data_IF_199723979321
#
_entry.id   IF_199723979321
#
_cell.length_a   1.000
_cell.length_b   1.000
_cell.length_c   1.000
_cell.angle_alpha   90.00
_cell.angle_beta   90.00
_cell.angle_gamma   90.00
#
_symmetry.space_group_name_H-M   'P 1'
#
loop_
_entity.id
_entity.type
_entity.pdbx_description
1 polymer ?
#
# COMPACT_ATOMS: atom_id res chain seq x y z
N UNK A 1 32.64 13.33 -11.22
CA UNK A 1 32.53 13.23 -9.70
C UNK A 1 31.42 11.95 -9.63
N UNK A 2 31.50 10.27 -10.37
CA UNK A 2 30.17 9.25 -10.66
C UNK A 2 31.06 8.58 -10.27
N UNK A 3 30.81 7.89 -8.78
CA UNK A 3 31.79 6.86 -8.56
C UNK A 3 30.82 5.98 -7.38
N UNK A 4 29.59 6.36 -7.03
CA UNK A 4 28.63 5.85 -6.24
C UNK A 4 27.41 5.45 -6.57
N UNK A 5 26.87 5.37 -7.81
CA UNK A 5 25.58 4.87 -8.67
C UNK A 5 25.61 3.63 -8.46
N UNK A 6 26.68 2.86 -8.48
CA UNK A 6 26.99 1.37 -9.06
C UNK A 6 26.74 0.58 -7.50
N UNK A 7 26.88 0.82 -6.24
CA UNK A 7 27.07 0.02 -4.79
C UNK A 7 25.40 -0.16 -4.13
N UNK A 8 24.23 0.50 -4.58
CA UNK A 8 23.11 0.42 -4.06
C UNK A 8 22.27 -0.57 -4.82
N UNK A 9 22.53 -1.11 -6.28
CA UNK A 9 22.55 -2.38 -6.66
C UNK A 9 22.50 -3.71 -6.65
N UNK A 10 23.78 -3.36 -6.19
CA UNK A 10 25.07 -4.68 -6.44
C UNK A 10 24.49 -6.06 -5.50
N UNK A 11 23.75 -5.39 -4.10
CA UNK A 11 23.57 -6.18 -2.67
C UNK A 11 22.01 -7.11 -3.21
N UNK A 12 21.34 -7.04 -4.35
CA UNK A 12 20.29 -7.69 -4.59
C UNK A 12 20.28 -9.04 -5.43
N UNK A 13 21.29 -9.29 -6.01
CA UNK A 13 21.40 -9.92 -7.27
C UNK A 13 22.56 -11.37 -7.07
N UNK A 14 22.51 -12.02 -5.83
CA UNK A 14 23.29 -13.28 -6.41
C UNK A 14 22.67 -14.60 -4.80
N UNK A 15 21.78 -15.65 -5.95
CA UNK A 15 21.61 -16.45 -5.19
C UNK A 15 20.92 -17.58 -6.44
N UNK A 16 21.29 -18.62 -6.33
CA UNK A 16 21.38 -20.01 -7.62
C UNK A 16 20.39 -20.67 -6.94
N UNK A 17 18.98 -20.81 -7.75
CA UNK A 17 18.63 -22.17 -7.80
C UNK A 17 18.67 -23.73 -7.34
N UNK A 18 17.82 -24.06 -7.14
CA UNK A 18 17.66 -25.59 -6.67
C UNK A 18 16.19 -25.76 -6.82
N UNK A 19 16.11 -26.77 -7.30
CA UNK A 19 14.46 -27.26 -7.68
C UNK A 19 14.38 -29.02 -8.16
N UNK A 20 13.36 -30.13 -7.34
CA UNK A 20 13.64 -31.19 -7.93
C UNK A 20 11.59 -31.04 -8.60
N UNK A 21 11.98 -31.44 -9.54
CA UNK A 21 10.47 -32.19 -10.26
C UNK A 21 10.12 -33.29 -9.77
N UNK A 22 8.82 -34.19 -9.56
CA UNK A 22 8.21 -35.24 -9.63
C UNK A 22 7.10 -35.25 -10.19
N UNK A 23 6.99 -36.03 -10.89
CA UNK A 23 6.05 -36.66 -12.03
C UNK A 23 4.84 -38.41 -11.66
N UNK A 24 4.09 -38.76 -12.50
CA UNK A 24 3.61 -39.60 -12.45
C UNK A 24 2.48 -39.86 -11.07
N UNK A 25 1.32 -40.48 -11.53
CA UNK A 25 0.58 -40.75 -12.81
C UNK A 25 -0.68 -41.38 -12.58
N UNK A 26 -1.17 -41.36 -13.56
CA UNK A 26 -2.34 -42.70 -14.49
C UNK A 26 -3.49 -43.07 -13.57
N UNK A 27 -4.47 -42.91 -14.28
CA UNK A 27 -5.52 -43.47 -13.76
C UNK A 27 -7.43 -43.75 -14.65
N UNK A 28 -7.70 -44.61 -15.27
CA UNK A 28 -8.83 -44.12 -15.95
C UNK A 28 -9.72 -45.69 -16.76
N UNK A 29 -10.50 -45.74 -16.22
CA UNK A 29 -12.01 -46.55 -16.93
C UNK A 29 -13.22 -45.26 -16.60
N UNK A 30 -13.97 -45.19 -17.51
CA UNK A 30 -15.01 -46.23 -18.47
C UNK A 30 -16.16 -47.08 -17.44
N UNK A 31 -17.50 -46.59 -17.70
CA UNK A 31 -18.11 -46.13 -18.94
C UNK A 31 -19.77 -45.77 -18.23
N UNK A 32 -20.65 -45.66 -18.83
CA UNK A 32 -21.54 -45.42 -20.23
C UNK A 32 -22.62 -44.82 -20.52
N UNK A 33 -23.02 -44.60 -21.59
CA UNK A 33 -24.98 -43.53 -22.08
C UNK A 33 -26.07 -44.40 -21.29
N UNK A 34 -27.13 -44.52 -21.72
CA UNK A 34 -27.69 -43.23 -22.70
C UNK A 34 -27.77 -42.06 -22.66
N UNK A 35 -28.23 -41.21 -23.56
CA UNK A 35 -28.63 -40.96 -24.96
C UNK A 35 -30.06 -40.70 -24.96
N UNK A 36 -30.59 -39.26 -25.15
CA UNK A 36 -31.44 -39.06 -26.59
C UNK A 36 -31.46 -37.95 -26.91
N UNK A 37 -31.95 -37.38 -27.74
CA UNK A 37 -32.07 -36.17 -28.19
C UNK A 37 -33.78 -36.34 -29.13
N UNK A 38 -34.03 -35.03 -29.52
CA UNK A 38 -33.56 -34.63 -30.91
C UNK A 38 -34.31 -33.26 -30.78
N UNK A 39 -33.17 -32.31 -31.84
CA UNK A 39 -32.89 -31.22 -32.31
C UNK A 39 -34.81 -30.64 -32.90
N UNK A 40 -35.38 -29.53 -32.58
CA UNK A 40 -35.58 -28.30 -33.45
C UNK A 40 -34.95 -26.73 -34.20
N UNK A 41 -34.90 -26.49 -35.09
CA UNK A 41 -34.31 -24.93 -35.10
C UNK A 41 -35.36 -24.38 -36.11
N UNK A 42 -35.84 -23.51 -36.12
CA UNK A 42 -36.61 -22.78 -36.67
C UNK A 42 -36.13 -21.98 -37.83
N UNK A 43 -35.67 -21.81 -38.89
CA UNK A 43 -35.07 -20.54 -39.57
C UNK A 43 -36.48 -20.10 -40.81
N UNK A 44 -36.70 -18.85 -40.16
CA UNK A 44 -37.53 -18.01 -40.68
C UNK A 44 -37.89 -17.01 -40.07
N UNK A 45 -37.84 -15.89 -41.06
CA UNK A 45 -38.08 -14.17 -40.67
C UNK A 45 -37.46 -13.36 -39.87
N UNK A 46 -36.88 -12.24 -40.26
CA UNK A 46 -37.42 -11.50 -41.30
C UNK A 46 -36.29 -10.68 -41.84
N UNK A 47 -36.17 -10.67 -42.91
CA UNK A 47 -35.12 -9.67 -43.50
C UNK A 47 -35.95 -8.42 -44.50
N UNK A 48 -35.85 -7.39 -43.87
CA UNK A 48 -36.62 -5.88 -44.36
C UNK A 48 -35.74 -5.16 -44.65
N UNK A 49 -35.65 -4.91 -45.80
CA UNK A 49 -34.73 -3.92 -46.82
C UNK A 49 -34.48 -2.73 -46.35
N UNK A 50 -33.95 -1.44 -46.19
CA UNK A 50 -33.42 -0.43 -46.31
C UNK A 50 -32.30 -0.06 -47.03
N UNK A 51 -32.20 -0.14 -48.12
CA UNK A 51 -31.36 0.37 -49.19
C UNK A 51 -31.42 2.18 -48.81
N UNK A 52 -30.19 2.69 -47.72
CA UNK A 52 -29.98 3.77 -47.61
C UNK A 52 -28.82 4.25 -48.19
N UNK A 53 -28.48 4.94 -49.98
CA UNK A 53 -26.91 5.17 -50.24
C UNK A 53 -26.47 6.33 -49.68
N UNK A 54 -25.82 6.60 -48.25
CA UNK A 54 -25.43 7.79 -47.41
C UNK A 54 -23.84 7.57 -47.81
N UNK A 55 -23.37 8.47 -48.13
CA UNK A 55 -21.53 8.11 -48.59
C UNK A 55 -21.37 9.12 -47.68
N UNK A 56 -21.07 8.50 -46.46
CA UNK A 56 -20.75 9.24 -44.95
C UNK A 56 -19.20 8.81 -45.28
N UNK A 57 -18.67 10.63 -45.51
CA UNK A 57 -17.16 10.88 -45.68
C UNK A 57 -16.80 10.11 -44.01
N UNK A 58 -15.31 9.33 -44.28
CA UNK A 58 -15.05 9.15 -42.76
C UNK A 58 -13.92 9.82 -42.16
N UNK A 59 -14.43 11.55 -42.07
CA UNK A 59 -13.91 12.09 -41.04
C UNK A 59 -13.43 11.51 -39.76
N UNK A 60 -11.68 11.12 -39.84
CA UNK A 60 -11.01 10.13 -38.61
C UNK A 60 -10.90 10.92 -37.10
N UNK A 61 -12.30 11.19 -36.99
CA UNK A 61 -12.16 11.36 -35.66
C UNK A 61 -11.53 10.55 -34.66
N UNK A 62 -10.05 11.09 -34.32
CA UNK A 62 -9.53 10.69 -33.57
C UNK A 62 -10.13 10.47 -32.38
N UNK A 63 -10.40 8.95 -31.29
CA UNK A 63 -11.06 8.93 -30.28
C UNK A 63 -9.74 9.29 -29.61
N UNK A 64 -10.07 10.32 -28.41
CA UNK A 64 -9.11 10.20 -27.40
C UNK A 64 -9.19 9.66 -27.27
N UNK A 65 -7.50 8.40 -26.76
CA UNK A 65 -7.39 7.47 -26.02
C UNK A 65 -7.72 7.66 -24.35
N UNK A 66 -8.82 7.38 -24.30
CA UNK A 66 -9.04 7.31 -22.58
C UNK A 66 -7.83 6.97 -22.40
N UNK A 67 -7.53 7.42 -21.02
CA UNK A 67 -6.30 6.84 -20.40
C UNK A 67 -6.27 5.80 -19.62
N UNK A 68 -5.12 4.67 -19.90
CA UNK A 68 -5.42 3.26 -19.52
C UNK A 68 -6.08 3.68 -17.83
N UNK A 69 -6.59 3.19 -17.49
CA UNK A 69 -7.41 3.60 -16.25
C UNK A 69 -6.23 2.36 -15.15
N UNK A 70 -5.40 3.52 -14.96
CA UNK A 70 -4.03 3.13 -14.06
C UNK A 70 -4.07 2.62 -12.40
N UNK A 71 -3.63 1.58 -12.78
CA UNK A 71 -4.06 0.18 -11.67
C UNK A 71 -3.66 1.06 -10.47
N UNK A 72 -4.93 0.87 -9.87
CA UNK A 72 -4.47 1.46 -8.16
C UNK A 72 -3.80 0.58 -7.14
N UNK A 73 -2.39 0.48 -6.85
CA UNK A 73 -1.89 -0.65 -6.11
C UNK A 73 -1.86 0.07 -4.68
N UNK A 74 -1.64 -1.05 -3.76
CA UNK A 74 -1.71 -0.59 -2.12
C UNK A 74 -0.29 -0.57 -1.83
N UNK A 75 0.22 0.22 -1.90
CA UNK A 75 1.70 0.74 -1.30
C UNK A 75 1.44 1.30 0.45
N UNK A 76 2.24 0.95 1.43
CA UNK A 76 2.62 1.57 2.55
C UNK A 76 3.84 2.23 2.68
N UNK A 77 4.26 3.22 3.68
CA UNK A 77 5.19 3.80 4.29
C UNK A 77 5.72 4.05 5.27
N UNK A 78 6.28 3.98 6.48
CA UNK A 78 6.90 4.03 7.50
C UNK A 78 8.03 4.92 7.64
N UNK A 79 8.22 5.85 8.81
CA UNK A 79 9.02 7.13 9.00
C UNK A 79 8.59 7.61 10.09
N UNK A 80 8.54 6.39 11.32
CA UNK A 80 8.67 7.01 12.59
C UNK A 80 6.93 7.00 13.37
N UNK A 81 6.77 7.77 13.51
CA UNK A 81 5.50 7.76 14.02
C UNK A 81 4.22 7.84 13.14
N UNK A 82 3.11 7.17 12.95
CA UNK A 82 2.35 7.00 11.72
C UNK A 82 1.47 8.59 11.36
N UNK A 83 1.19 8.88 12.83
CA UNK A 83 0.72 10.68 12.57
C UNK A 83 0.94 11.42 11.89
N UNK A 84 2.19 12.04 11.76
CA UNK A 84 2.69 13.21 10.89
C UNK A 84 2.67 12.26 9.50
N UNK A 85 3.10 10.99 9.46
CA UNK A 85 3.08 10.23 8.52
C UNK A 85 1.58 10.32 7.41
N UNK A 86 0.67 9.86 8.26
CA UNK A 86 -0.51 10.23 7.56
C UNK A 86 -1.13 11.71 7.57
N UNK A 87 -0.89 12.54 7.84
CA UNK A 87 -0.77 14.09 7.72
C UNK A 87 -0.48 14.04 6.04
N UNK A 88 1.08 14.05 6.51
CA UNK A 88 1.70 14.82 5.01
C UNK A 88 1.24 13.66 3.96
N UNK A 89 0.75 12.30 3.83
CA UNK A 89 -0.05 11.40 3.14
C UNK A 89 -1.11 11.63 2.61
N UNK A 90 -2.03 12.50 3.25
CA UNK A 90 -3.65 13.21 3.27
C UNK A 90 -3.50 14.33 2.58
N UNK A 91 -2.31 15.32 2.46
CA UNK A 91 -1.85 15.81 1.82
C UNK A 91 -1.39 15.80 0.45
N UNK A 92 -0.64 15.04 0.26
CA UNK A 92 0.14 14.65 -0.94
C UNK A 92 -1.06 13.60 -1.77
N UNK A 93 -2.25 13.32 -1.32
CA UNK A 93 -3.35 12.84 -1.84
C UNK A 93 -4.31 13.80 -2.53
N UNK A 94 -4.69 14.80 -1.72
CA UNK A 94 -4.95 16.33 -1.90
C UNK A 94 -4.01 16.65 -3.55
N UNK A 95 -3.04 17.15 -2.91
CA UNK A 95 -2.28 17.53 -3.70
C UNK A 95 -1.52 17.07 -5.33
N UNK A 96 -1.47 15.67 -5.20
CA UNK A 96 -1.17 15.13 -6.21
C UNK A 96 -2.12 13.96 -6.88
N UNK A 97 -3.09 13.75 -6.50
CA UNK A 97 -4.36 13.31 -7.12
C UNK A 97 -5.77 13.94 -7.21
N UNK A 98 -5.58 15.12 -6.61
CA UNK A 98 -6.85 15.82 -6.49
C UNK A 98 -7.92 15.54 -5.63
N UNK A 99 -7.66 14.50 -4.41
CA UNK A 99 -8.48 14.03 -4.09
C UNK A 99 -9.63 15.00 -3.07
N UNK A 100 -10.86 14.90 -2.85
CA UNK A 100 -11.66 14.80 -1.78
C UNK A 100 -11.61 14.53 -0.82
N UNK A 101 -12.00 14.66 0.53
CA UNK A 101 -11.78 14.09 1.88
C UNK A 101 -12.32 12.37 1.90
N UNK A 102 -13.67 12.14 1.03
CA UNK A 102 -14.08 10.64 1.03
C UNK A 102 -13.87 10.44 -0.02
N UNK A 103 -12.44 10.22 -0.54
CA UNK A 103 -11.76 9.93 -1.73
C UNK A 103 -10.02 8.91 -0.77
N UNK A 104 -10.31 9.97 -0.22
CA UNK A 104 -8.92 9.50 0.80
C UNK A 104 -8.32 8.07 1.47
N UNK A 105 -7.53 7.61 1.02
CA UNK A 105 -6.83 6.15 1.03
C UNK A 105 -6.00 6.09 2.24
N UNK A 106 -5.30 7.11 2.39
CA UNK A 106 -4.08 6.68 3.43
C UNK A 106 -4.98 6.63 4.88
N UNK A 107 -4.65 5.61 5.62
CA UNK A 107 -5.07 4.79 6.56
C UNK A 107 -3.40 4.43 8.08
N UNK A 108 -3.66 5.41 9.08
CA UNK A 108 -2.00 4.34 10.10
C UNK A 108 -2.78 3.22 9.97
N UNK A 109 -1.37 2.32 10.06
CA UNK A 109 -1.53 0.95 10.26
C UNK A 109 -0.35 0.01 10.97
N UNK A 110 -0.20 -0.98 10.83
CA UNK A 110 1.15 -1.60 10.81
C UNK A 110 1.47 -2.78 9.68
N UNK A 111 2.71 -2.91 9.66
CA UNK A 111 3.50 -3.74 8.90
C UNK A 111 4.32 -4.23 9.38
N UNK A 112 4.93 -5.52 8.54
CA UNK A 112 6.20 -5.73 7.91
C UNK A 112 7.08 -6.18 9.36
N UNK A 113 5.92 -7.09 9.95
CA UNK A 113 6.43 -8.28 11.18
C UNK A 113 6.21 -9.53 10.65
N UNK A 114 7.22 -10.46 10.96
CA UNK A 114 6.76 -11.53 10.32
C UNK A 114 5.81 -12.64 11.15
N UNK A 115 5.38 -12.06 12.52
CA UNK A 115 4.15 -12.91 13.14
C UNK A 115 2.68 -12.73 12.15
N UNK A 116 2.60 -11.99 11.20
CA UNK A 116 1.56 -11.49 10.95
C UNK A 116 0.38 -11.04 12.20
N UNK A 117 -0.83 -11.48 12.03
CA UNK A 117 -2.36 -11.17 12.72
C UNK A 117 -2.26 -12.05 13.75
N UNK A 118 -1.54 -11.63 14.63
CA UNK A 118 -2.32 -12.94 16.27
C UNK A 118 -3.62 -12.89 16.43
N UNK A 119 -4.59 -13.80 15.98
CA UNK A 119 -5.75 -14.08 16.26
C UNK A 119 -6.93 -13.45 15.73
N UNK A 120 -5.66 -13.29 14.35
CA UNK A 120 -6.90 -12.46 12.96
C UNK A 120 -7.09 -10.61 13.51
N UNK A 121 -5.73 -10.10 14.53
CA UNK A 121 -5.54 -8.55 14.95
C UNK A 121 -4.01 -8.88 14.79
N UNK A 122 -3.77 -6.85 14.69
CA UNK A 122 -2.51 -6.82 15.06
C UNK A 122 -2.46 -5.39 15.98
N UNK A 123 -2.48 -4.69 16.70
CA UNK A 123 -3.00 -3.96 17.36
C UNK A 123 -2.09 -3.35 18.58
N UNK A 124 -2.58 -1.70 18.63
CA UNK A 124 -1.78 -1.13 19.21
C UNK A 124 -1.46 -1.37 20.50
N UNK A 125 -0.09 -0.88 21.60
CA UNK A 125 0.11 -1.41 22.86
C UNK A 125 -1.11 -1.04 23.75
N UNK A 126 -1.13 -1.98 24.26
CA UNK A 126 -2.27 -2.54 25.01
C UNK A 126 -2.08 -3.17 26.31
N UNK A 127 -2.54 -2.78 27.74
CA UNK A 127 -2.22 -3.26 28.75
C UNK A 127 -2.15 -4.81 29.12
N UNK A 128 -3.30 -5.63 28.08
CA UNK A 128 -4.03 -7.05 28.08
C UNK A 128 -2.31 -7.90 27.12
N UNK A 129 -1.37 -6.74 26.62
CA UNK A 129 -0.80 -7.80 25.62
C UNK A 129 -1.05 -8.75 24.57
N UNK A 130 -2.28 -8.36 23.84
CA UNK A 130 -3.38 -8.80 22.94
C UNK A 130 -2.77 -8.46 21.71
N UNK A 131 -2.24 -9.32 21.32
CA UNK A 131 -1.58 -8.97 19.73
C UNK A 131 -0.97 -7.65 19.63
N UNK A 132 -0.55 -7.19 20.63
CA UNK A 132 0.47 -6.19 20.47
C UNK A 132 1.86 -5.99 18.89
N UNK A 133 1.73 -4.74 18.58
CA UNK A 133 1.83 -4.73 16.75
C UNK A 133 4.04 -4.80 17.19
N UNK A 134 4.57 -4.35 18.24
CA UNK A 134 5.80 -4.19 18.55
C UNK A 134 6.17 -6.00 18.85
N UNK A 135 5.60 -6.41 19.39
CA UNK A 135 5.64 -7.81 20.15
C UNK A 135 5.18 -8.90 18.30
N UNK A 136 4.93 -8.45 18.27
CA UNK A 136 4.75 -8.78 16.23
C UNK A 136 5.80 -8.92 15.59
N UNK A 137 6.42 -8.00 15.84
CA UNK A 137 7.71 -7.86 14.85
C UNK A 137 7.05 -6.56 14.09
N UNK A 138 6.18 -5.77 13.60
CA UNK A 138 5.30 -4.74 12.73
C UNK A 138 6.78 -3.37 13.53
N UNK A 139 6.17 -2.47 12.21
CA UNK A 139 6.25 -1.01 12.47
C UNK A 139 5.13 -0.12 12.48
N UNK A 140 4.65 1.03 12.61
CA UNK A 140 4.19 2.21 12.24
C UNK A 140 4.42 2.54 11.09
N UNK A 141 3.24 2.44 10.01
CA UNK A 141 3.15 2.81 8.53
C UNK A 141 1.77 3.21 8.27
N UNK A 142 2.04 4.35 7.37
CA UNK A 142 0.81 4.49 6.44
C UNK A 142 0.25 3.23 5.06
N UNK A 143 -0.93 3.08 5.18
CA UNK A 143 -0.88 2.68 3.63
C UNK A 143 -1.99 3.44 3.16
N UNK A 144 -1.87 3.49 1.43
CA UNK A 144 -3.03 4.20 0.70
C UNK A 144 -2.71 3.12 -0.56
N UNK A 145 -3.71 3.98 -1.50
CA UNK A 145 -4.09 3.24 -2.70
C UNK A 145 -3.67 4.37 -3.68
N UNK A 146 -2.45 4.08 -4.45
CA UNK A 146 -2.27 5.30 -5.57
C UNK A 146 -2.31 4.51 -6.83
N UNK A 147 -2.38 5.24 -7.86
CA UNK A 147 -2.11 4.88 -9.96
C UNK A 147 -0.63 4.80 -9.38
N UNK A 148 -0.38 3.74 -9.93
CA UNK A 148 0.87 3.45 -10.31
C UNK A 148 1.90 4.17 -10.69
N UNK A 149 1.68 5.17 -11.58
CA UNK A 149 2.23 5.71 -12.83
C UNK A 149 2.42 6.98 -11.27
N UNK A 150 1.98 7.44 -10.33
CA UNK A 150 2.13 8.34 -9.12
C UNK A 150 3.03 7.83 -8.10
N UNK A 151 3.24 6.80 -8.52
CA UNK A 151 4.18 5.93 -7.23
C UNK A 151 5.70 6.98 -6.98
N UNK A 152 6.51 7.15 -8.24
CA UNK A 152 7.68 8.32 -8.02
C UNK A 152 7.09 9.84 -7.40
N UNK A 153 5.59 10.32 -7.31
CA UNK A 153 5.83 11.56 -6.71
C UNK A 153 5.75 11.08 -5.32
N UNK A 154 4.74 10.43 -4.77
CA UNK A 154 4.58 9.59 -3.17
C UNK A 154 5.72 9.32 -2.76
N UNK A 155 6.48 8.85 -3.63
CA UNK A 155 8.34 8.74 -2.62
C UNK A 155 8.80 9.81 -2.91
N UNK A 156 8.37 11.27 -3.53
CA UNK A 156 9.12 12.14 -3.27
C UNK A 156 8.45 13.24 -2.16
N UNK A 157 7.66 12.89 -1.80
CA UNK A 157 6.90 13.05 -0.62
C UNK A 157 7.48 12.19 0.33
N UNK A 158 7.40 11.00 0.44
CA UNK A 158 7.80 10.24 1.61
C UNK A 158 9.34 10.40 1.43
N UNK A 159 10.11 10.87 1.08
CA UNK A 159 11.63 11.30 0.69
C UNK A 159 12.48 12.70 1.78
N UNK A 160 10.91 13.77 1.37
CA UNK A 160 10.97 14.56 2.16
C UNK A 160 11.03 14.95 3.62
N UNK A 161 10.40 13.86 4.40
CA UNK A 161 9.96 13.28 5.58
C UNK A 161 11.56 13.37 6.13
N UNK A 162 12.64 12.73 5.88
CA UNK A 162 13.65 12.98 6.11
C UNK A 162 14.31 14.09 6.23
N UNK A 163 15.72 14.19 6.57
CA UNK A 163 16.25 15.45 6.89
C UNK A 163 17.43 15.54 6.00
N UNK A 164 18.14 16.36 5.64
CA UNK A 164 19.46 16.42 4.63
C UNK A 164 20.39 15.18 4.60
N UNK A 165 20.52 14.39 5.91
CA UNK A 165 21.41 13.51 6.69
C UNK A 165 21.12 12.41 6.88
N UNK A 166 19.32 12.09 6.14
CA UNK A 166 18.73 10.74 6.35
C UNK A 166 18.17 10.71 7.09
N UNK A 167 17.66 11.54 8.47
CA UNK A 167 17.22 11.06 9.58
C UNK A 167 15.60 11.53 10.03
N UNK A 168 14.94 10.84 9.84
CA UNK A 168 13.24 10.94 10.11
C UNK A 168 13.43 11.71 11.25
N UNK A 169 12.16 12.40 11.52
CA UNK A 169 11.65 14.32 12.62
C UNK A 169 12.23 13.10 14.32
N UNK A 170 12.10 12.34 14.73
CA UNK A 170 11.37 11.87 15.84
C UNK A 170 12.32 11.46 16.70
N UNK A 171 13.60 10.97 16.29
CA UNK A 171 14.76 10.06 16.83
C UNK A 171 15.28 10.61 18.41
N UNK A 172 14.38 11.29 19.17
CA UNK A 172 14.11 11.18 20.07
C UNK A 172 13.74 10.54 21.38
N UNK A 173 12.01 10.40 20.67
CA UNK A 173 10.97 9.54 21.72
C UNK A 173 10.80 8.11 20.87
N UNK A 174 10.75 8.58 19.77
CA UNK A 174 9.70 7.17 18.48
C UNK A 174 11.31 6.43 17.78
N UNK A 175 11.75 5.28 18.92
CA UNK A 175 12.83 5.28 18.98
C UNK A 175 12.88 3.69 19.02
N UNK A 176 13.23 2.56 17.85
CA UNK A 176 13.27 1.32 18.15
C UNK A 176 12.50 0.39 16.94
N UNK A 177 12.14 -0.71 16.69
CA UNK A 177 11.64 -1.63 15.24
C UNK A 177 10.34 -0.79 15.12
N UNK A 178 9.58 -1.11 15.73
CA UNK A 178 8.10 -0.11 15.82
C UNK A 178 7.96 1.26 15.30
N UNK A 179 9.31 2.38 15.00
CA UNK A 179 9.37 3.02 14.30
C UNK A 179 10.66 3.61 13.16
N UNK A 180 11.09 2.17 12.67
CA UNK A 180 12.05 1.96 11.64
C UNK A 180 11.36 2.61 10.40
N UNK A 181 11.98 2.68 9.06
CA UNK A 181 12.16 3.23 7.86
C UNK A 181 11.78 2.10 7.04
N UNK A 182 10.60 1.91 6.38
CA UNK A 182 10.05 1.27 5.97
C UNK A 182 8.97 1.16 4.15
N UNK A 183 9.29 0.59 3.79
CA UNK A 183 8.27 1.14 2.09
C UNK A 183 7.57 -0.17 1.60
N UNK A 184 6.42 -0.33 1.54
CA UNK A 184 6.44 -1.90 1.08
C UNK A 184 5.53 -1.29 -0.13
N UNK A 185 5.46 -2.86 -1.62
CA UNK A 185 4.70 -2.52 -2.56
C UNK A 185 4.75 -3.59 -2.93
N UNK A 186 3.97 -3.90 -4.21
CA UNK A 186 3.46 -5.82 -4.85
C UNK A 186 4.86 -6.04 -5.45
N UNK A 187 5.43 -7.28 -4.89
CA UNK A 187 6.94 -8.05 -5.23
C UNK A 187 8.34 -7.65 -4.94
N UNK A 188 7.70 -5.94 -3.51
CA UNK A 188 9.47 -5.46 -3.18
C UNK A 188 10.08 -5.43 -3.95
N UNK A 189 11.42 -5.55 -3.62
CA UNK A 189 12.74 -5.51 -4.15
C UNK A 189 12.86 -5.82 -5.32
N UNK A 190 11.96 -7.01 -5.82
CA UNK A 190 12.17 -7.52 -7.31
C UNK A 190 10.98 -6.66 -8.05
N UNK A 191 9.98 -5.49 -7.71
CA UNK A 191 9.54 -4.82 -8.38
C UNK A 191 9.95 -3.93 -9.57
N UNK A 192 9.71 -3.19 -10.28
CA UNK A 192 9.74 -2.57 -11.06
C UNK A 192 9.67 -1.00 -10.03
N UNK A 193 8.76 -0.48 -9.59
CA UNK A 193 8.72 -0.03 -8.31
C UNK A 193 9.87 0.19 -7.56
N UNK A 194 10.96 -0.90 -7.28
CA UNK A 194 11.96 -0.64 -5.94
C UNK A 194 13.17 0.10 -6.73
N UNK A 195 12.98 -0.04 -8.11
CA UNK A 195 13.80 1.05 -8.92
C UNK A 195 13.90 2.41 -8.65
N UNK A 196 12.56 2.58 -8.97
CA UNK A 196 11.75 3.79 -9.03
C UNK A 196 12.09 4.44 -7.86
N UNK A 197 11.85 4.00 -6.47
CA UNK A 197 12.29 4.54 -5.74
C UNK A 197 13.63 5.29 -5.00
N UNK A 198 14.82 4.43 -5.81
CA UNK A 198 16.21 4.21 -5.48
C UNK A 198 16.07 6.00 -6.03
N UNK A 199 15.57 5.47 -7.46
CA UNK A 199 16.18 7.10 -8.86
C UNK A 199 15.51 8.08 -8.37
N UNK A 200 14.11 8.41 -7.42
CA UNK A 200 13.68 9.73 -6.94
C UNK A 200 14.31 10.56 -5.85
N UNK A 201 14.65 9.24 -4.92
CA UNK A 201 15.62 9.38 -3.59
C UNK A 201 17.00 9.87 -4.11
N UNK A 202 17.66 9.40 -5.43
CA UNK A 202 18.87 10.26 -5.11
C UNK A 202 18.36 11.21 -6.53
N UNK A 203 17.07 11.85 -7.17
CA UNK A 203 17.26 12.85 -7.80
C UNK A 203 16.76 14.14 -6.33
N UNK A 204 16.07 13.62 -5.37
CA UNK A 204 15.75 14.57 -4.39
C UNK A 204 17.36 14.81 -3.23
N UNK A 205 18.20 14.31 -3.89
CA UNK A 205 19.21 14.17 -3.16
C UNK A 205 19.11 14.22 -1.59
N UNK A 206 18.60 13.29 -1.18
CA UNK A 206 18.78 12.88 0.50
C UNK A 206 19.80 11.59 0.68
N UNK A 207 19.72 11.17 2.01
CA UNK A 207 20.91 9.95 2.23
C UNK A 207 20.39 8.69 2.64
N UNK A 208 19.15 8.32 2.07
CA UNK A 208 18.89 6.68 2.37
C UNK A 208 19.88 5.82 1.47
N UNK A 209 20.19 5.08 2.23
CA UNK A 209 20.50 3.60 1.78
C UNK A 209 19.25 2.83 2.09
N UNK A 210 19.12 1.70 1.00
CA UNK A 210 18.16 0.91 0.93
C UNK A 210 18.53 -0.52 0.97
N UNK A 211 17.96 -1.38 2.07
CA UNK A 211 17.96 -2.62 2.21
C UNK A 211 16.52 -3.53 1.67
N UNK A 212 16.87 -4.68 1.28
CA UNK A 212 15.67 -6.07 1.33
C UNK A 212 15.23 -5.81 2.89
N UNK A 213 14.15 -5.57 2.83
CA UNK A 213 13.69 -5.75 3.94
C UNK A 213 13.15 -7.86 4.11
N UNK A 214 13.01 -8.35 5.40
CA UNK A 214 13.00 -9.70 5.61
C UNK A 214 11.82 -9.68 6.76
N UNK A 215 11.28 -8.82 7.36
CA UNK A 215 10.57 -8.59 8.56
C UNK A 215 11.14 -8.62 9.90
N UNK A 216 10.45 -7.86 10.80
CA UNK A 216 11.04 -7.97 12.31
C UNK A 216 12.32 -7.19 11.84
N UNK A 217 12.88 -6.06 11.31
CA UNK A 217 13.92 -5.35 10.71
C UNK A 217 14.15 -4.94 11.85
N UNK A 218 15.32 -4.38 11.83
CA UNK A 218 15.98 -3.76 13.53
C UNK A 218 16.07 -1.88 12.70
N UNK A 219 15.69 -1.09 13.84
CA UNK A 219 15.52 0.33 13.62
C UNK A 219 16.85 0.86 13.24
N UNK A 220 17.43 1.82 12.09
CA UNK A 220 18.26 1.71 11.59
C UNK A 220 18.45 3.05 10.94
N UNK A 221 19.47 4.69 11.02
CA UNK A 221 19.29 5.82 10.71
C UNK A 221 20.02 5.83 9.15
N UNK A 222 18.96 6.38 8.36
CA UNK A 222 19.12 6.82 6.88
C UNK A 222 18.74 5.22 6.41
N UNK A 223 18.51 4.82 6.43
CA UNK A 223 18.22 3.33 5.79
C UNK A 223 16.57 2.33 6.05
N UNK A 224 16.29 2.06 4.42
CA UNK A 224 14.74 1.79 4.48
C UNK A 224 14.90 1.12 4.18
N UNK A 225 14.19 -0.25 4.63
CA UNK A 225 13.78 -1.60 4.30
C UNK A 225 12.34 -1.65 3.20
N UNK A 226 13.08 -1.96 1.99
CA UNK A 226 12.21 -2.62 1.03
C UNK A 226 11.50 -3.74 1.14
N UNK A 227 9.73 -3.71 1.51
CA UNK A 227 9.31 -4.68 1.86
C UNK A 227 8.40 -5.22 0.48
N UNK A 228 8.71 -6.28 0.40
CA UNK A 228 7.26 -7.15 -0.27
C UNK A 228 6.09 -7.58 0.45
N UNK A 229 5.05 -6.25 -0.28
CA UNK A 229 3.53 -6.28 0.36
C UNK A 229 2.56 -7.68 0.54
N UNK A 230 3.27 -8.37 -0.67
CA UNK A 230 2.11 -9.81 -1.04
C UNK A 230 3.05 -10.97 0.33
N UNK A 231 4.24 -10.46 0.76
CA UNK A 231 4.67 -11.46 2.27
C UNK A 231 4.23 -11.05 3.21
N UNK A 232 4.13 -9.53 3.47
CA UNK A 232 3.80 -8.64 4.61
C UNK A 232 2.93 -7.56 4.56
N UNK A 233 1.45 -8.09 4.18
CA UNK A 233 0.00 -7.50 4.64
C UNK A 233 0.60 -6.28 5.74
N UNK A 234 -0.39 -5.14 5.64
CA UNK A 234 -0.73 -4.29 6.29
C UNK A 234 -2.11 -4.64 6.95
N UNK A 235 -1.77 -3.82 8.65
CA UNK A 235 -3.26 -3.99 9.33
C UNK A 235 -3.48 -2.51 9.70
N UNK A 236 -4.47 -1.79 9.66
CA UNK A 236 -5.74 -1.15 9.99
C UNK A 236 -5.26 -0.96 11.28
N UNK A 237 -4.96 0.44 11.66
CA UNK A 237 -5.05 0.92 13.18
C UNK A 237 -6.03 1.16 13.47
N UNK A 238 -6.37 1.01 14.65
CA UNK A 238 -7.53 1.64 15.74
C UNK A 238 -8.49 3.26 15.35
N UNK A 239 -9.34 2.89 15.43
CA UNK A 239 -9.89 4.42 14.36
C UNK A 239 -9.14 5.65 15.42
N UNK A 240 -8.92 5.57 16.82
CA UNK A 240 -8.49 6.43 17.50
C UNK A 240 -7.04 7.03 16.78
N UNK A 241 -6.19 6.39 16.31
CA UNK A 241 -4.77 6.47 15.81
C UNK A 241 -5.17 7.39 14.25
N UNK A 242 -6.10 6.83 13.45
CA UNK A 242 -6.78 7.59 12.35
C UNK A 242 -6.41 8.99 12.40
N UNK A 243 -6.20 10.18 11.41
CA UNK A 243 -6.33 11.19 11.37
C UNK A 243 -6.39 11.99 12.28
N UNK A 244 -5.03 11.41 13.57
CA UNK A 244 -4.99 12.44 14.74
C UNK A 244 -3.47 13.43 14.92
N UNK A 245 -3.42 14.29 15.88
CA UNK A 245 -2.56 15.33 16.01
C UNK A 245 -1.22 14.30 16.13
N UNK A 246 -0.33 14.83 15.35
CA UNK A 246 1.27 14.61 15.52
C UNK A 246 1.60 15.42 17.23
N UNK A 247 3.29 15.06 17.46
CA UNK A 247 3.74 14.95 18.28
C UNK A 247 4.35 15.79 18.42
N UNK A 248 5.01 16.48 17.28
CA UNK A 248 6.07 17.47 17.34
C UNK A 248 5.47 19.29 17.42
N UNK A 249 6.04 20.19 17.79
CA UNK A 249 5.46 21.22 17.70
C UNK A 249 4.97 22.05 16.63
N UNK A 250 3.83 21.91 16.31
CA UNK A 250 3.69 22.61 15.10
C UNK A 250 2.03 21.52 14.44
N UNK A 251 2.56 19.96 15.10
CA UNK A 251 1.22 19.38 14.40
C UNK A 251 0.39 19.01 14.90
N UNK A 252 -0.66 20.15 15.38
CA UNK A 252 -1.91 20.49 16.02
C UNK A 252 -2.69 20.31 14.58
N UNK A 253 -2.99 19.47 13.90
CA UNK A 253 -3.78 19.99 12.51
C UNK A 253 -5.68 20.48 12.84
N UNK A 254 -6.16 20.95 11.36
CA UNK A 254 -7.48 21.46 12.10
C UNK A 254 -8.14 20.30 12.33
N UNK A 255 -9.68 21.03 12.75
CA UNK A 255 -10.71 19.92 13.24
C UNK A 255 -11.57 18.90 11.74
N UNK A 256 -11.02 20.15 10.71
CA UNK A 256 -11.73 19.15 9.17
C UNK A 256 -10.42 17.66 9.03
N UNK A 257 -9.56 17.94 9.36
CA UNK A 257 -8.44 16.61 9.36
C UNK A 257 -8.93 15.47 10.53
N UNK A 258 -9.05 15.62 12.14
CA UNK A 258 -9.03 15.51 13.02
C UNK A 258 -10.91 14.47 13.13
N UNK A 259 -11.72 15.41 12.15
CA UNK A 259 -12.90 15.08 11.90
C UNK A 259 -13.05 13.61 10.61
N UNK A 260 -11.97 13.18 10.36
CA UNK A 260 -12.15 12.46 8.93
C UNK A 260 -12.19 11.06 9.74
N UNK A 261 -11.67 10.66 10.46
CA UNK A 261 -11.76 9.10 11.06
C UNK A 261 -13.33 9.29 11.88
N UNK A 262 -13.91 9.77 12.37
CA UNK A 262 -15.29 10.15 12.84
C UNK A 262 -16.12 9.77 11.63
N UNK A 263 -15.68 10.55 10.22
CA UNK A 263 -16.58 10.19 8.98
C UNK A 263 -16.36 9.09 8.14
N UNK A 264 -15.05 8.89 7.99
CA UNK A 264 -14.95 7.50 7.26
C UNK A 264 -15.30 6.18 8.27
N UNK A 265 -15.33 6.02 8.70
CA UNK A 265 -15.81 5.16 9.94
C UNK A 265 -17.69 4.89 9.74
N UNK A 266 -18.26 6.03 9.64
CA UNK A 266 -19.88 6.17 9.51
C UNK A 266 -20.09 5.95 8.32
N UNK A 267 -19.17 5.89 7.01
CA UNK A 267 -19.46 5.73 5.43
C UNK A 267 -18.67 3.98 5.22
N UNK A 268 -17.97 3.84 6.01
CA UNK A 268 -17.79 2.35 6.21
C UNK A 268 -16.06 2.44 4.92
N UNK A 269 -15.29 3.13 4.86
CA UNK A 269 -14.09 3.33 4.41
C UNK A 269 -13.17 3.43 4.80
N UNK A 270 -13.20 3.42 6.29
CA UNK A 270 -12.10 4.11 7.41
C UNK A 270 -11.46 2.56 7.06
N UNK A 271 -11.98 1.21 7.36
CA UNK A 271 -11.30 0.18 7.29
C UNK A 271 -11.95 -0.35 8.50
N UNK A 272 -11.75 -1.57 8.97
CA UNK A 272 -11.79 -2.15 10.68
C UNK A 272 -11.00 -2.50 11.14
N UNK A 273 -10.33 -2.00 12.34
CA UNK A 273 -9.45 -2.58 13.55
C UNK A 273 -10.11 -3.58 14.36
N UNK A 274 -10.15 -4.98 14.30
CA UNK A 274 -10.61 -5.96 15.11
C UNK A 274 -10.01 -5.88 16.80
N UNK A 275 -9.32 -5.14 17.13
CA UNK A 275 -8.31 -4.92 18.43
C UNK A 275 -9.46 -4.36 19.77
N UNK A 276 -9.12 -4.36 20.54
CA UNK A 276 -9.66 -3.69 21.82
C UNK A 276 -9.63 -2.07 21.26
N UNK A 277 -10.35 -0.97 20.80
CA UNK A 277 -10.48 0.26 20.95
C UNK A 277 -9.88 0.55 22.65
N UNK A 278 -9.18 1.37 22.72
CA UNK A 278 -9.28 1.65 24.44
C UNK A 278 -10.05 2.34 25.07
N UNK A 279 -10.51 1.43 25.88
CA UNK A 279 -11.83 1.36 26.09
C UNK A 279 -11.02 1.67 27.94
N UNK A 280 -9.71 2.45 28.04
CA UNK A 280 -9.41 3.13 29.13
C UNK A 280 -8.54 4.33 29.05
N UNK A 281 -9.27 4.63 28.01
CA UNK A 281 -9.10 6.44 27.45
C UNK A 281 -10.25 7.14 26.93
N UNK A 282 -11.18 6.36 26.20
CA UNK A 282 -12.40 7.29 25.76
C UNK A 282 -13.47 7.46 26.70
N UNK A 283 -13.55 7.62 27.74
CA UNK A 283 -14.50 7.38 28.73
C UNK A 283 -14.95 8.81 28.93
N UNK A 284 -16.27 9.31 28.59
CA UNK A 284 -17.05 10.48 29.20
C UNK A 284 -16.62 11.73 28.82
N UNK A 285 -15.42 12.20 29.45
CA UNK A 285 -14.75 13.61 29.65
C UNK A 285 -13.62 13.97 28.29
N UNK A 286 -13.52 13.00 27.00
CA UNK A 286 -12.80 13.48 26.27
C UNK A 286 -13.18 14.26 25.00
N UNK A 287 -13.51 15.87 25.29
CA UNK A 287 -13.98 16.94 24.58
C UNK A 287 -13.09 17.69 25.10
#
# INVERSE_FOLDING_TARGET
MMTKFFHALLLLLFQPSLVPALAFGTGSILSTGPETAPLTSSRRQLLQNIAALAATTTLGFSQPSLAADDELIEVWFGCGCFWHVQHEFVEAERKILGRSDKELTARAGYAGGKAGAKDGKVCYHNAAQVSDYGSLGHAEVVSLKIPTSSFPDFVAEYTALFNKDGYRPDQFQDTGPEYRNLVGFPGGVNSPLAKQLVEVSAKNGDKLDFAKGKGDDSDARALVFVMDSDVFPVFVAEQYHQFHDGFNFGENYPNSYNGLASTLAKEGSLGESKCPNGLLGVGLLGL
#
